data_IF_736263034089
#
_entry.id   IF_736263034089
#
_cell.length_a   1.000
_cell.length_b   1.000
_cell.length_c   1.000
_cell.angle_alpha   90.00
_cell.angle_beta   90.00
_cell.angle_gamma   90.00
#
_symmetry.space_group_name_H-M   'P 1'
#
loop_
_entity.id
_entity.type
_entity.pdbx_description
1 polymer ?
#
# COMPACT_ATOMS: atom_id res chain seq x y z
N UNK A 1 1.05 12.86 -23.15
CA UNK A 1 -0.33 11.10 -23.79
C UNK A 1 -0.29 10.20 -22.90
N UNK A 2 1.32 9.79 -22.37
CA UNK A 2 1.96 9.04 -21.83
C UNK A 2 1.72 9.09 -19.99
N UNK A 3 1.84 9.80 -19.90
CA UNK A 3 1.23 10.56 -18.19
C UNK A 3 0.33 9.88 -17.92
N UNK A 4 -1.08 10.43 -18.85
CA UNK A 4 -2.46 10.31 -18.49
C UNK A 4 -2.44 8.61 -18.72
N UNK A 5 -2.24 8.22 -19.64
CA UNK A 5 -1.82 6.22 -19.32
C UNK A 5 -1.99 6.01 -18.12
N UNK A 6 -0.05 6.54 -17.55
CA UNK A 6 0.42 6.18 -16.51
C UNK A 6 -0.53 6.38 -15.48
N UNK A 7 -1.35 7.51 -15.08
CA UNK A 7 -2.39 8.17 -14.02
C UNK A 7 -3.96 7.00 -14.22
N UNK A 8 -4.24 7.09 -15.41
CA UNK A 8 -5.45 5.87 -14.99
C UNK A 8 -4.81 4.40 -14.88
N UNK A 9 -4.07 4.11 -15.06
CA UNK A 9 -3.46 2.43 -14.67
C UNK A 9 -3.23 2.36 -13.53
N UNK A 10 -2.49 3.84 -12.92
CA UNK A 10 -2.40 3.70 -11.01
C UNK A 10 -3.92 4.05 -10.59
N UNK A 11 -4.77 4.85 -11.28
CA UNK A 11 -6.23 4.72 -10.30
C UNK A 11 -6.61 3.04 -10.73
N UNK A 12 -6.83 2.90 -11.79
CA UNK A 12 -7.59 1.69 -11.98
C UNK A 12 -6.90 0.73 -10.89
N UNK A 13 -5.20 0.70 -10.57
CA UNK A 13 -4.70 -0.37 -9.14
C UNK A 13 -4.95 -0.07 -8.58
N UNK A 14 -5.14 1.26 -7.61
CA UNK A 14 -5.61 1.44 -6.50
C UNK A 14 -7.06 0.84 -6.24
N UNK A 15 -8.07 0.86 -7.49
CA UNK A 15 -9.54 0.32 -6.84
C UNK A 15 -9.41 -0.83 -6.81
N UNK A 16 -8.42 -1.43 -7.51
CA UNK A 16 -8.11 -3.03 -7.63
C UNK A 16 -7.74 -3.76 -6.49
N UNK A 17 -6.41 -2.87 -5.94
CA UNK A 17 -5.45 -3.35 -4.78
C UNK A 17 -6.43 -2.78 -3.43
N UNK A 18 -7.19 -1.98 -3.47
CA UNK A 18 -8.28 -1.68 -2.03
C UNK A 18 -9.56 -2.47 -2.03
N UNK A 19 -9.79 -3.23 -3.21
CA UNK A 19 -11.14 -3.84 -2.97
C UNK A 19 -10.62 -5.57 -2.22
N UNK A 20 -9.00 -5.86 -2.93
CA UNK A 20 -7.97 -6.76 -2.35
C UNK A 20 -7.67 -6.99 -1.19
N UNK A 21 -7.45 -5.87 -0.55
CA UNK A 21 -6.48 -5.89 0.59
C UNK A 21 -7.10 -4.33 1.93
N UNK A 22 -8.24 -3.75 1.55
CA UNK A 22 -8.80 -3.00 1.93
C UNK A 22 -8.18 -1.64 1.97
N UNK A 23 -9.08 -0.48 2.60
CA UNK A 23 -8.80 0.64 2.48
C UNK A 23 -7.66 1.04 2.33
N UNK A 24 -6.66 0.75 3.81
CA UNK A 24 -5.74 1.60 3.75
C UNK A 24 -4.78 0.48 3.18
N UNK A 25 -4.69 0.89 1.39
CA UNK A 25 -3.70 0.58 0.55
C UNK A 25 -3.26 1.91 -0.31
N UNK A 26 -1.87 1.97 -0.52
CA UNK A 26 -1.31 2.66 -1.58
C UNK A 26 -0.36 2.39 -2.65
N UNK A 27 -0.55 2.06 -3.78
CA UNK A 27 -0.02 1.85 -4.61
C UNK A 27 1.04 2.88 -4.89
N UNK A 28 2.49 2.34 -5.05
CA UNK A 28 3.61 2.71 -5.46
C UNK A 28 3.95 2.41 -6.78
N UNK A 29 4.38 3.60 -7.86
CA UNK A 29 4.73 3.28 -9.10
C UNK A 29 5.63 4.11 -9.89
N UNK A 30 6.90 3.00 -10.09
CA UNK A 30 8.03 3.61 -10.50
C UNK A 30 8.08 4.63 -11.52
N UNK A 31 8.38 5.51 -11.82
CA UNK A 31 8.42 6.88 -12.79
C UNK A 31 9.87 7.16 -13.15
N UNK A 32 10.79 6.59 -14.17
CA UNK A 32 11.81 7.02 -14.56
C UNK A 32 12.71 6.78 -12.73
N UNK A 33 13.37 7.89 -12.27
CA UNK A 33 14.39 7.49 -10.88
C UNK A 33 13.38 7.97 -10.06
N UNK A 34 12.02 7.93 -10.01
CA UNK A 34 10.99 8.01 -9.00
C UNK A 34 10.16 7.06 -8.79
N UNK A 35 9.40 7.14 -7.41
CA UNK A 35 8.32 6.31 -7.00
C UNK A 35 7.39 7.05 -6.95
N UNK A 36 6.30 7.29 -7.35
CA UNK A 36 5.02 7.97 -7.28
C UNK A 36 3.57 7.81 -7.14
N UNK A 37 2.90 8.13 -6.36
CA UNK A 37 1.33 8.27 -6.26
C UNK A 37 1.14 9.36 -6.81
N UNK A 38 -0.23 8.64 -7.49
CA UNK A 38 -1.40 9.80 -8.30
C UNK A 38 -2.56 9.81 -7.08
N UNK A 39 -3.26 11.32 -7.20
CA UNK A 39 -4.52 11.53 -6.93
C UNK A 39 -5.36 12.56 -7.99
N UNK A 40 -6.54 13.30 -8.30
CA UNK A 40 -7.07 13.71 -8.60
C UNK A 40 -7.82 14.95 -8.13
N UNK A 41 -7.51 16.19 -8.37
CA UNK A 41 -8.16 16.99 -7.14
C UNK A 41 -9.32 17.82 -8.75
N UNK A 42 -10.53 17.73 -7.63
CA UNK A 42 -11.34 18.64 -8.14
C UNK A 42 -11.62 20.09 -8.17
N UNK A 43 -12.91 20.53 -8.72
CA UNK A 43 -13.20 21.81 -8.66
C UNK A 43 -12.99 22.71 -7.37
N UNK A 44 -13.51 21.99 -6.50
CA UNK A 44 -13.83 22.43 -5.31
C UNK A 44 -12.02 21.90 -3.96
N UNK A 45 -11.05 21.88 -4.92
CA UNK A 45 -10.08 21.50 -4.21
C UNK A 45 -9.73 20.57 -3.35
N UNK A 46 -10.78 19.52 -3.66
CA UNK A 46 -10.79 18.03 -2.96
C UNK A 46 -9.81 17.08 -3.85
N UNK A 47 -9.25 16.52 -3.70
CA UNK A 47 -8.18 15.74 -3.60
C UNK A 47 -9.21 14.23 -3.59
N UNK A 48 -8.81 13.26 -4.48
CA UNK A 48 -9.53 11.52 -4.12
C UNK A 48 -8.56 11.01 -5.28
N UNK A 49 -9.34 9.62 -5.39
CA UNK A 49 -8.88 8.68 -6.39
C UNK A 49 -7.60 7.92 -5.68
N UNK A 50 -7.78 8.16 -4.40
CA UNK A 50 -6.23 7.35 -3.72
C UNK A 50 -6.21 7.81 -2.14
N UNK A 51 -5.48 7.50 -1.32
CA UNK A 51 -4.43 7.84 -0.08
C UNK A 51 -3.80 9.05 -0.05
N UNK A 52 -3.48 9.92 -1.65
CA UNK A 52 -1.75 10.21 -1.56
C UNK A 52 -2.18 11.40 -0.63
N UNK A 53 -3.32 11.86 -0.07
CA UNK A 53 -3.16 13.17 1.42
C UNK A 53 -2.31 12.55 2.76
N UNK A 54 -2.96 11.48 2.86
CA UNK A 54 -2.26 10.38 4.01
C UNK A 54 -0.84 10.11 3.84
N UNK A 55 -0.93 9.50 2.44
CA UNK A 55 0.64 9.08 2.14
C UNK A 55 1.53 10.23 2.61
N UNK A 56 1.14 11.54 1.69
CA UNK A 56 1.80 12.84 1.80
C UNK A 56 2.42 13.60 3.28
N UNK A 57 0.98 13.16 4.21
CA UNK A 57 1.57 13.65 5.68
C UNK A 57 1.92 12.82 6.44
N UNK A 58 1.87 11.31 6.44
CA UNK A 58 2.93 11.04 7.00
C UNK A 58 4.06 10.84 6.71
N UNK A 59 4.71 11.04 5.25
CA UNK A 59 5.89 11.06 4.75
C UNK A 59 6.22 12.56 4.58
N UNK A 60 5.64 13.60 5.51
CA UNK A 60 6.00 14.98 5.17
C UNK A 60 6.44 15.67 3.71
N UNK A 61 5.52 15.06 2.87
CA UNK A 61 5.76 15.08 1.29
C UNK A 61 5.16 16.26 0.94
N UNK A 62 5.19 17.23 -0.37
CA UNK A 62 4.68 18.32 -0.93
C UNK A 62 3.98 16.88 -1.97
N UNK A 63 2.14 17.48 -2.01
CA UNK A 63 1.54 17.19 -3.26
C UNK A 63 1.55 18.30 -4.52
N UNK A 64 2.17 17.63 -5.54
CA UNK A 64 2.46 18.97 -6.37
C UNK A 64 1.11 18.65 -7.65
N UNK A 65 0.84 20.20 -8.26
CA UNK A 65 -0.07 19.73 -9.39
C UNK A 65 0.68 19.54 -10.23
N UNK A 66 -0.24 18.91 -11.41
CA UNK A 66 0.31 18.53 -12.82
C UNK A 66 -0.54 19.17 -13.91
N UNK A 67 0.19 19.47 -15.05
CA UNK A 67 -0.88 20.38 -15.83
C UNK A 67 -1.11 18.87 -17.08
N UNK A 68 -1.93 18.13 -16.00
CA UNK A 68 -2.89 17.03 -16.94
C UNK A 68 -4.14 16.86 -16.51
N UNK A 69 -4.95 16.34 -17.07
CA UNK A 69 -6.51 16.39 -16.33
C UNK A 69 -6.95 15.08 -16.72
N UNK A 70 -7.64 14.29 -15.98
CA UNK A 70 -8.50 12.87 -16.10
C UNK A 70 -10.13 13.81 -16.02
N UNK A 71 -10.75 13.83 -17.04
CA UNK A 71 -11.88 14.07 -17.45
C UNK A 71 -11.41 15.68 -16.81
N UNK A 72 -12.72 16.10 -15.52
CA UNK A 72 -12.56 17.41 -15.32
C UNK A 72 -11.65 17.75 -14.05
N UNK A 73 -10.45 16.72 -13.37
CA UNK A 73 -10.24 16.22 -12.41
C UNK A 73 -8.70 16.66 -12.83
N UNK A 74 -8.02 17.51 -12.02
CA UNK A 74 -6.43 17.68 -12.41
C UNK A 74 -5.94 16.66 -12.01
N UNK A 75 -4.61 16.23 -12.20
CA UNK A 75 -3.62 15.00 -11.80
C UNK A 75 -3.19 15.91 -10.66
N UNK A 76 -2.91 15.38 -9.24
CA UNK A 76 -2.24 15.53 -8.33
C UNK A 76 -1.26 14.41 -8.16
N UNK A 77 0.23 14.71 -7.05
CA UNK A 77 1.20 13.37 -7.58
C UNK A 77 2.05 14.18 -6.28
N UNK A 78 2.71 12.56 -5.69
CA UNK A 78 3.78 13.00 -4.60
C UNK A 78 4.37 12.14 -4.17
N UNK A 79 5.98 12.35 -4.65
CA UNK A 79 6.91 11.07 -4.73
C UNK A 79 8.21 11.21 -4.39
N UNK A 80 9.16 10.41 -4.67
CA UNK A 80 10.13 10.42 -3.93
C UNK A 80 11.25 9.55 -4.97
N UNK A 81 12.46 9.61 -4.77
CA UNK A 81 13.43 8.77 -5.40
C UNK A 81 14.08 7.74 -5.26
N UNK A 82 13.93 6.66 -5.55
CA UNK A 82 14.23 4.99 -5.78
C UNK A 82 14.81 4.24 -4.78
N UNK A 83 16.05 5.53 -3.71
CA UNK A 83 16.95 4.97 -3.49
C UNK A 83 16.29 5.32 -1.82
N UNK A 84 14.76 5.82 -1.95
CA UNK A 84 14.46 5.70 -0.51
C UNK A 84 13.00 5.34 0.07
N UNK A 85 13.09 4.42 -0.83
CA UNK A 85 12.13 2.94 -0.97
C UNK A 85 11.41 2.34 0.42
N UNK A 86 12.51 1.96 0.85
CA UNK A 86 12.76 1.38 2.38
C UNK A 86 12.12 2.10 3.17
N UNK A 87 12.61 3.53 3.52
CA UNK A 87 12.33 4.44 4.63
C UNK A 87 10.67 4.80 4.04
N UNK A 88 10.13 4.69 2.98
CA UNK A 88 8.63 5.51 2.90
C UNK A 88 8.01 4.29 3.50
N UNK A 89 8.21 2.78 2.36
CA UNK A 89 7.42 1.79 2.82
C UNK A 89 7.36 1.83 4.67
N UNK A 90 8.71 1.60 4.92
CA UNK A 90 8.28 1.21 6.70
C UNK A 90 6.72 2.19 6.88
N UNK A 91 7.61 3.57 7.34
CA UNK A 91 6.32 4.23 7.48
C UNK A 91 4.80 3.89 7.50
N UNK A 92 4.73 4.06 6.21
CA UNK A 92 3.44 3.60 5.68
C UNK A 92 2.74 2.21 6.10
N UNK A 93 3.64 1.12 6.48
CA UNK A 93 3.55 -0.37 7.28
C UNK A 93 3.07 0.02 8.91
N UNK A 94 4.02 0.92 9.12
CA UNK A 94 4.03 1.18 10.42
C UNK A 94 2.54 2.15 10.84
N UNK A 95 1.93 3.01 10.01
CA UNK A 95 0.05 3.34 10.05
C UNK A 95 -0.33 2.16 9.63
N UNK A 96 -0.31 0.85 8.90
CA UNK A 96 -1.65 0.04 9.03
C UNK A 96 -1.55 -0.41 7.54
N UNK A 97 -0.55 0.52 6.57
CA UNK A 97 -1.02 0.43 5.09
C UNK A 97 -0.08 -1.18 4.23
N UNK A 98 -1.31 -1.32 3.34
CA UNK A 98 -0.51 -2.37 2.19
C UNK A 98 0.21 -1.31 1.27
N UNK A 99 1.26 -1.50 0.62
CA UNK A 99 1.04 -1.11 -0.27
C UNK A 99 1.94 -2.25 -1.65
N UNK A 100 0.98 -2.16 -2.43
CA UNK A 100 1.76 -3.02 -4.15
C UNK A 100 2.75 -1.63 -4.61
N UNK A 101 3.92 -2.26 -4.96
CA UNK A 101 4.83 -1.40 -5.47
C UNK A 101 5.04 -2.36 -6.96
N UNK A 102 4.94 -1.35 -8.35
CA UNK A 102 4.81 -1.86 -9.67
C UNK A 102 6.42 -0.59 -10.27
N UNK A 103 7.32 -1.25 -10.83
CA UNK A 103 8.46 -1.51 -11.06
C UNK A 103 8.42 -1.27 -12.93
N UNK A 104 9.00 -0.14 -12.91
CA UNK A 104 9.36 -0.42 -14.73
C UNK A 104 9.88 -1.66 -14.91
N UNK A 105 9.63 -2.55 -16.52
CA UNK A 105 10.12 -3.60 -17.14
C UNK A 105 11.57 -3.70 -17.61
N UNK A 106 11.70 -2.21 -17.77
CA UNK A 106 12.90 -1.63 -18.36
C UNK A 106 13.47 -0.26 -18.48
N UNK A 107 14.22 0.02 -18.65
CA UNK A 107 14.96 1.35 -17.95
C UNK A 107 14.00 2.61 -19.19
N UNK A 108 14.01 2.37 -20.49
CA UNK A 108 13.11 2.81 -21.66
C UNK A 108 12.36 4.23 -20.92
N UNK A 109 11.75 4.86 -21.79
CA UNK A 109 10.74 5.91 -21.45
C UNK A 109 9.47 4.85 -21.89
N UNK A 110 9.52 4.51 -22.44
CA UNK A 110 8.12 3.53 -22.99
C UNK A 110 8.07 1.91 -22.84
N UNK A 111 8.52 1.61 -21.51
CA UNK A 111 8.28 0.78 -20.72
C UNK A 111 6.97 0.09 -20.23
N UNK A 112 6.79 -0.64 -20.11
CA UNK A 112 5.43 -1.75 -19.48
C UNK A 112 5.63 -1.41 -17.92
N UNK A 113 5.30 -1.66 -16.95
CA UNK A 113 5.32 -1.66 -15.49
C UNK A 113 4.64 -2.96 -15.18
N UNK A 114 5.50 -3.60 -14.34
CA UNK A 114 4.86 -4.93 -13.68
C UNK A 114 4.84 -4.92 -12.05
N UNK A 115 4.11 -5.69 -11.30
CA UNK A 115 4.22 -5.58 -9.95
C UNK A 115 5.53 -6.64 -9.34
N UNK A 116 5.80 -5.48 -8.88
CA UNK A 116 7.42 -6.32 -8.43
C UNK A 116 6.94 -6.96 -6.74
N UNK A 117 6.70 -6.19 -6.15
CA UNK A 117 5.89 -6.75 -4.65
C UNK A 117 4.67 -6.20 -3.85
N UNK A 118 4.19 -6.62 -3.14
CA UNK A 118 3.24 -6.11 -1.89
C UNK A 118 3.81 -6.30 -0.47
N UNK A 119 3.99 -4.92 0.04
CA UNK A 119 4.65 -4.78 1.48
C UNK A 119 3.27 -4.78 1.74
N UNK A 120 2.75 -5.29 3.28
CA UNK A 120 2.16 -5.46 4.34
C UNK A 120 2.64 -4.78 5.82
N UNK A 121 1.78 -4.70 6.26
CA UNK A 121 2.33 -4.74 7.88
C UNK A 121 2.70 -6.04 8.68
N UNK A 122 3.78 -5.94 9.00
CA UNK A 122 4.25 -7.12 9.36
C UNK A 122 5.14 -8.35 8.18
N UNK A 123 5.39 -8.26 7.22
CA UNK A 123 5.93 -8.71 6.02
C UNK A 123 7.39 -8.02 5.44
N UNK A 124 7.84 -6.66 5.58
CA UNK A 124 8.69 -5.90 5.51
C UNK A 124 9.86 -6.34 6.13
N UNK A 125 10.87 -6.62 5.70
CA UNK A 125 12.43 -7.07 6.19
C UNK A 125 13.30 -6.24 5.67
N UNK A 126 13.37 -4.59 6.64
CA UNK A 126 14.61 -4.22 6.27
C UNK A 126 16.24 -4.77 6.82
N UNK A 127 17.18 -4.58 6.15
CA UNK A 127 18.66 -5.16 6.71
C UNK A 127 18.97 -4.21 7.38
N UNK A 128 18.63 -2.96 7.68
CA UNK A 128 18.71 -2.17 9.04
C UNK A 128 17.51 -2.03 10.11
N UNK A 129 16.55 -2.96 10.24
CA UNK A 129 15.77 -3.29 11.11
C UNK A 129 16.85 -3.81 12.54
N UNK A 130 16.47 -2.70 13.59
CA UNK A 130 17.21 -3.14 14.76
C UNK A 130 16.34 -4.14 15.62
N UNK A 131 15.28 -3.87 15.23
CA UNK A 131 13.78 -4.88 15.97
C UNK A 131 14.12 -6.69 15.97
N UNK A 132 14.74 -7.18 17.25
CA UNK A 132 14.91 -8.75 17.28
C UNK A 132 14.13 -9.48 16.79
N UNK A 133 12.64 -8.93 16.71
CA UNK A 133 11.19 -9.99 16.48
C UNK A 133 10.19 -9.75 15.63
N UNK A 134 9.72 -9.81 14.94
CA UNK A 134 8.35 -9.56 14.35
C UNK A 134 7.64 -10.41 14.04
N UNK A 135 6.22 -10.62 14.90
CA UNK A 135 5.48 -11.59 14.96
C UNK A 135 4.07 -11.20 14.64
N UNK A 136 3.79 -12.40 14.11
CA UNK A 136 2.60 -12.66 13.49
C UNK A 136 1.75 -13.71 14.04
N UNK A 137 0.51 -13.17 14.60
CA UNK A 137 -0.56 -14.17 15.47
C UNK A 137 -1.49 -14.18 14.81
N UNK A 138 -1.98 -15.44 14.43
CA UNK A 138 -3.37 -15.51 14.15
C UNK A 138 -3.89 -16.60 14.73
N UNK A 139 -5.39 -15.65 14.76
CA UNK A 139 -6.46 -16.07 16.06
C UNK A 139 -7.97 -16.69 15.15
N UNK A 140 -7.90 -17.69 15.26
CA UNK A 140 -9.04 -18.58 14.71
C UNK A 140 -10.27 -18.85 15.99
N UNK A 141 -11.37 -18.38 15.73
CA UNK A 141 -12.61 -18.63 16.28
C UNK A 141 -13.98 -19.40 16.09
N UNK A 142 -14.09 -20.31 16.56
CA UNK A 142 -15.37 -21.62 16.42
C UNK A 142 -16.44 -21.25 17.31
N UNK A 143 -17.43 -20.98 17.09
CA UNK A 143 -18.65 -20.44 18.25
C UNK A 143 -19.32 -22.14 17.70
N UNK A 144 -19.93 -22.82 18.82
CA UNK A 144 -20.71 -23.86 18.22
C UNK A 144 -22.05 -23.80 19.58
N UNK A 145 -22.50 -24.68 19.77
CA UNK A 145 -24.08 -24.98 20.78
C UNK A 145 -23.74 -26.41 21.53
N UNK A 146 -23.53 -26.25 22.42
CA UNK A 146 -23.31 -27.71 23.36
C UNK A 146 -24.42 -28.44 23.33
N UNK A 147 -25.05 -29.09 22.84
CA UNK A 147 -26.21 -30.02 22.84
C UNK A 147 -26.70 -30.24 24.22
N UNK A 148 -26.20 -30.26 25.26
CA UNK A 148 -26.47 -31.16 26.52
C UNK A 148 -26.92 -30.08 27.26
N UNK A 149 -26.38 -28.62 27.06
CA UNK A 149 -26.24 -27.62 27.87
C UNK A 149 -27.13 -26.52 27.39
N UNK A 150 -27.34 -26.72 25.88
CA UNK A 150 -28.12 -25.76 25.08
C UNK A 150 -27.26 -23.99 25.31
N UNK A 151 -25.73 -24.40 25.79
CA UNK A 151 -25.01 -22.95 25.79
C UNK A 151 -24.15 -23.03 24.59
N UNK A 152 -23.66 -21.64 24.09
CA UNK A 152 -22.88 -21.38 23.05
C UNK A 152 -21.66 -21.64 24.00
N UNK A 153 -20.55 -22.04 22.57
CA UNK A 153 -19.16 -22.70 23.44
C UNK A 153 -18.15 -22.13 22.18
N UNK A 154 -17.56 -21.65 23.14
CA UNK A 154 -16.22 -20.39 22.36
C UNK A 154 -14.81 -21.73 22.31
N UNK A 155 -14.37 -22.04 20.96
CA UNK A 155 -13.13 -22.37 20.87
C UNK A 155 -12.66 -21.40 20.17
N UNK A 156 -11.08 -21.00 20.92
CA UNK A 156 -9.96 -20.33 20.13
C UNK A 156 -8.55 -21.09 20.00
N UNK A 157 -8.40 -21.02 18.87
CA UNK A 157 -7.03 -21.34 17.93
C UNK A 157 -6.15 -20.40 18.10
N UNK A 158 -4.84 -20.51 18.82
CA UNK A 158 -4.00 -19.23 18.65
C UNK A 158 -2.77 -19.63 17.78
N UNK A 159 -1.79 -19.04 17.02
CA UNK A 159 -1.12 -19.56 16.35
C UNK A 159 0.48 -18.25 16.49
N UNK A 160 1.11 -18.24 16.78
CA UNK A 160 2.56 -17.20 16.70
C UNK A 160 3.31 -17.41 16.07
N UNK A 161 4.01 -16.67 15.13
CA UNK A 161 5.61 -16.70 14.09
C UNK A 161 6.10 -15.93 14.66
N UNK A 162 7.20 -15.86 14.94
CA UNK A 162 8.61 -14.81 14.67
C UNK A 162 9.08 -14.95 13.04
N UNK A 163 8.54 -14.13 12.20
CA UNK A 163 8.64 -14.34 11.05
C UNK A 163 10.46 -13.55 10.30
N UNK A 164 11.48 -13.08 11.73
CA UNK A 164 13.09 -13.18 11.75
C UNK A 164 13.28 -14.58 11.73
N UNK A 165 12.52 -15.55 12.80
CA UNK A 165 13.52 -16.43 13.12
C UNK A 165 12.55 -17.50 12.87
N UNK A 166 11.42 -17.81 12.36
CA UNK A 166 10.71 -18.46 11.75
C UNK A 166 10.15 -19.72 12.69
N UNK A 167 9.85 -19.00 13.75
CA UNK A 167 9.48 -20.04 15.39
C UNK A 167 8.34 -19.52 16.46
N UNK A 168 8.05 -20.74 16.12
CA UNK A 168 6.79 -20.06 16.54
C UNK A 168 6.53 -20.12 17.71
#
# INVERSE_FOLDING_TARGET
>A
MKLMTIVKDYLDLTDKYKKEYGEKTLVLMQVGSFFEAYGLLDKDDNIYGSDIVTFAEINEMTISRKNICVGKARVVMAGFGLPQLEKYIKKMQDNGYTIPVWTQDSPSKNTTRSLSCIFSPGTYFSNESRELSNNITCIWIHISINFLTKQNEITIGISNIDIFTGKX
#
